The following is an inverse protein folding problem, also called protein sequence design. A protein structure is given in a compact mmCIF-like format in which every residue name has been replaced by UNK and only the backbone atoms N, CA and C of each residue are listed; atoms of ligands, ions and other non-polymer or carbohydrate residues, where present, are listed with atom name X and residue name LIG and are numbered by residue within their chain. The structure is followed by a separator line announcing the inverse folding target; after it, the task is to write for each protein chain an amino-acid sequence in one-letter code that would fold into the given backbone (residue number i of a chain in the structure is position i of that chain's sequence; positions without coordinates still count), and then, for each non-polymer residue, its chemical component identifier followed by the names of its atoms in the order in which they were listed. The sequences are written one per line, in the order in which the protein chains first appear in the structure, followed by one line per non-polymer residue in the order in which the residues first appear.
data_IF_687127127030
#
_entry.id   IF_687127127030
#
_cell.length_a   1.000
_cell.length_b   1.000
_cell.length_c   1.000
_cell.angle_alpha   90.00
_cell.angle_beta   90.00
_cell.angle_gamma   90.00
#
_symmetry.space_group_name_H-M   'P 1'
#
loop_
_entity.id
_entity.type
_entity.pdbx_description
1 polymer ?
#
# COMPACT_ATOMS: atom_id res chain seq x y z
N UNK A 1 7.10 17.34 -20.91
CA UNK A 1 8.40 16.98 -20.76
C UNK A 1 9.61 16.45 -20.41
N UNK A 2 9.35 15.67 -19.13
CA UNK A 2 10.27 15.17 -18.48
C UNK A 2 10.16 13.49 -17.98
N UNK A 3 9.85 13.31 -19.22
CA UNK A 3 9.62 11.61 -19.31
C UNK A 3 10.96 10.93 -19.84
N UNK A 4 11.25 11.43 -20.49
CA UNK A 4 12.73 11.38 -21.61
C UNK A 4 13.66 11.25 -20.65
N UNK A 5 14.37 12.44 -20.05
CA UNK A 5 14.76 12.91 -19.43
C UNK A 5 15.20 11.80 -17.81
N UNK A 6 14.11 11.61 -17.86
CA UNK A 6 14.47 10.85 -16.11
C UNK A 6 14.18 9.18 -16.48
N UNK A 7 14.27 8.88 -18.17
CA UNK A 7 14.75 7.52 -18.82
C UNK A 7 15.95 7.38 -18.81
N UNK A 8 16.44 8.77 -19.88
CA UNK A 8 18.31 8.41 -19.69
C UNK A 8 18.78 8.75 -18.79
N UNK A 9 18.48 8.97 -17.41
CA UNK A 9 19.11 9.46 -16.08
C UNK A 9 19.27 7.74 -15.46
N UNK A 10 18.22 6.88 -15.99
CA UNK A 10 17.92 5.61 -15.27
C UNK A 10 18.82 4.66 -15.83
N UNK A 11 18.81 4.70 -17.26
CA UNK A 11 19.92 3.92 -18.13
C UNK A 11 21.13 4.23 -18.08
N UNK A 12 21.97 5.42 -17.86
CA UNK A 12 23.01 6.00 -17.50
C UNK A 12 23.41 5.34 -16.10
N UNK A 13 22.45 5.33 -15.09
CA UNK A 13 22.80 4.71 -13.65
C UNK A 13 22.89 3.03 -14.13
N UNK A 14 22.41 2.11 -14.46
CA UNK A 14 22.13 1.18 -15.03
C UNK A 14 23.20 0.95 -15.76
N UNK A 15 23.64 1.57 -16.71
CA UNK A 15 25.45 1.11 -17.32
C UNK A 15 26.25 1.51 -16.37
N UNK A 16 26.69 2.28 -15.52
CA UNK A 16 27.77 2.68 -14.50
C UNK A 16 27.75 1.69 -13.80
N UNK A 17 26.63 1.25 -13.04
CA UNK A 17 26.19 0.27 -12.25
C UNK A 17 26.99 -1.24 -12.90
N UNK A 18 26.45 -1.44 -13.92
CA UNK A 18 27.09 -2.69 -14.58
C UNK A 18 28.58 -2.90 -14.64
N UNK A 19 28.92 -1.67 -15.25
CA UNK A 19 30.23 -1.51 -15.60
C UNK A 19 31.49 -1.42 -14.13
N UNK A 20 31.14 -0.81 -12.81
CA UNK A 20 31.21 -1.42 -12.05
C UNK A 20 31.30 -2.94 -11.41
N UNK A 21 30.17 -3.16 -11.63
CA UNK A 21 29.82 -4.73 -11.28
C UNK A 21 30.96 -5.84 -12.19
N UNK A 22 31.14 -5.78 -13.02
CA UNK A 22 32.00 -6.22 -14.63
C UNK A 22 33.86 -6.52 -14.32
N UNK A 23 33.93 -4.81 -13.94
CA UNK A 23 35.39 -4.71 -13.02
C UNK A 23 35.84 -5.30 -11.52
N UNK A 24 34.86 -5.16 -11.01
CA UNK A 24 35.28 -5.98 -9.55
C UNK A 24 35.35 -7.02 -9.53
N UNK A 25 33.99 -7.99 -10.98
CA UNK A 25 33.57 -9.28 -10.20
C UNK A 25 34.64 -10.08 -11.50
N UNK A 26 35.37 -9.34 -11.99
CA UNK A 26 36.63 -9.96 -12.79
C UNK A 26 36.23 -10.89 -13.60
N UNK A 27 35.26 -11.01 -14.35
CA UNK A 27 34.53 -11.62 -15.47
C UNK A 27 35.69 -12.24 -16.49
N UNK A 28 36.34 -13.41 -16.62
CA UNK A 28 36.89 -13.74 -17.25
C UNK A 28 36.41 -14.50 -18.50
N UNK A 29 35.98 -14.35 -19.61
CA UNK A 29 35.19 -15.01 -21.01
C UNK A 29 36.09 -16.14 -21.50
N UNK A 30 35.93 -17.19 -21.14
CA UNK A 30 36.34 -18.33 -21.33
C UNK A 30 35.85 -18.84 -22.86
N UNK A 31 34.84 -19.12 -22.97
CA UNK A 31 33.93 -19.59 -24.30
C UNK A 31 32.85 -18.40 -24.51
N UNK A 32 32.65 -18.06 -25.72
CA UNK A 32 31.40 -17.81 -26.45
C UNK A 32 31.18 -18.91 -27.12
N UNK A 33 30.10 -19.36 -26.60
CA UNK A 33 29.21 -20.91 -27.69
C UNK A 33 28.15 -20.14 -27.98
N UNK A 34 27.60 -20.75 -29.20
CA UNK A 34 26.56 -20.21 -29.58
C UNK A 34 25.33 -20.22 -29.12
N UNK A 35 25.48 -21.57 -28.06
CA UNK A 35 23.96 -21.25 -27.06
C UNK A 35 24.33 -20.43 -25.69
N UNK A 36 25.47 -20.23 -25.78
CA UNK A 36 25.77 -19.21 -24.21
C UNK A 36 26.74 -18.64 -24.28
N UNK A 37 27.54 -17.96 -23.54
CA UNK A 37 28.36 -17.21 -22.57
C UNK A 37 29.30 -18.09 -21.41
N UNK A 38 30.15 -18.55 -21.44
CA UNK A 38 30.08 -19.38 -20.70
C UNK A 38 31.57 -18.50 -19.73
N UNK A 39 30.83 -17.43 -18.68
CA UNK A 39 31.84 -16.19 -18.12
C UNK A 39 32.69 -17.11 -16.64
N UNK A 40 33.51 -17.21 -16.56
CA UNK A 40 34.24 -17.94 -15.19
C UNK A 40 34.23 -16.33 -14.43
N UNK A 41 33.75 -16.27 -13.36
CA UNK A 41 33.64 -15.69 -12.16
C UNK A 41 34.47 -15.42 -11.52
N UNK A 42 35.68 -14.84 -10.83
CA UNK A 42 37.03 -14.32 -10.39
C UNK A 42 36.67 -14.11 -9.09
N UNK A 43 35.55 -13.86 -8.44
CA UNK A 43 34.80 -13.11 -6.83
C UNK A 43 33.26 -12.96 -6.79
N UNK A 44 33.08 -14.66 -7.02
CA UNK A 44 31.30 -14.62 -6.69
C UNK A 44 30.93 -13.27 -5.61
N UNK A 45 31.35 -13.33 -4.56
CA UNK A 45 30.90 -12.15 -3.29
C UNK A 45 30.55 -10.85 -4.31
N UNK A 46 31.27 -10.36 -5.03
CA UNK A 46 31.47 -9.46 -5.72
C UNK A 46 29.78 -9.03 -6.36
N UNK A 47 29.64 -10.06 -6.62
CA UNK A 47 28.14 -10.64 -7.71
C UNK A 47 27.28 -10.29 -6.98
N UNK A 48 27.22 -10.73 -5.69
CA UNK A 48 26.26 -10.96 -4.36
C UNK A 48 25.91 -9.45 -4.09
N UNK A 49 27.01 -8.67 -3.54
CA UNK A 49 26.33 -7.67 -3.03
C UNK A 49 26.07 -6.85 -3.83
N UNK A 50 26.64 -6.56 -5.32
CA UNK A 50 26.03 -5.74 -6.52
C UNK A 50 24.68 -6.26 -6.50
N UNK A 51 24.00 -7.68 -6.32
CA UNK A 51 22.80 -7.98 -6.34
C UNK A 51 22.21 -7.65 -5.22
N UNK A 52 22.97 -7.25 -3.90
CA UNK A 52 21.64 -6.29 -2.76
C UNK A 52 21.55 -4.93 -3.28
N UNK A 53 23.06 -4.26 -3.93
CA UNK A 53 22.79 -3.07 -4.21
C UNK A 53 21.98 -2.55 -5.34
N UNK A 54 21.63 -3.53 -5.95
CA UNK A 54 20.67 -3.10 -6.98
C UNK A 54 19.39 -3.36 -7.02
N UNK A 55 18.68 -4.72 -5.66
CA UNK A 55 17.55 -4.79 -5.19
C UNK A 55 17.41 -3.58 -4.39
N UNK A 56 18.09 -3.28 -3.06
CA UNK A 56 17.79 -2.23 -2.67
C UNK A 56 17.74 -0.74 -3.43
N UNK A 57 18.22 -0.32 -4.75
CA UNK A 57 18.23 0.37 -5.42
C UNK A 57 16.77 0.43 -6.10
N UNK A 58 16.45 -0.88 -6.27
CA UNK A 58 14.95 -0.89 -6.94
C UNK A 58 13.83 -0.82 -5.92
N UNK A 59 14.48 -1.47 -5.03
CA UNK A 59 13.07 -1.33 -3.32
C UNK A 59 12.70 0.44 -3.30
N UNK A 60 13.52 1.04 -3.46
CA UNK A 60 13.62 2.35 -3.02
C UNK A 60 13.50 3.10 -3.96
N UNK A 61 13.41 2.91 -5.17
CA UNK A 61 12.98 3.35 -6.54
C UNK A 61 11.25 3.08 -6.70
N UNK A 62 10.91 1.89 -6.67
CA UNK A 62 9.41 1.43 -6.26
C UNK A 62 8.95 1.85 -4.98
N UNK A 63 9.30 2.02 -4.16
CA UNK A 63 8.86 3.08 -2.46
C UNK A 63 8.62 4.29 -3.28
N UNK A 64 9.46 4.91 -3.43
CA UNK A 64 9.17 6.81 -4.39
C UNK A 64 7.89 6.60 -5.65
N UNK A 65 7.90 5.72 -6.26
CA UNK A 65 7.31 5.29 -7.40
C UNK A 65 5.65 5.20 -6.56
N UNK A 66 5.48 4.37 -5.49
CA UNK A 66 4.60 4.57 -4.49
C UNK A 66 3.85 5.87 -3.75
N UNK A 67 4.80 6.41 -3.62
CA UNK A 67 4.74 8.24 -2.45
C UNK A 67 4.34 9.22 -4.18
N UNK A 68 4.42 9.00 -5.15
CA UNK A 68 4.21 10.13 -6.25
C UNK A 68 3.04 9.73 -6.76
N UNK A 69 2.44 8.69 -6.27
CA UNK A 69 1.05 8.18 -7.15
C UNK A 69 0.12 8.75 -6.21
N UNK A 70 -0.29 9.95 -6.13
CA UNK A 70 -1.24 10.90 -5.06
C UNK A 70 -2.71 10.62 -4.97
N UNK A 71 -3.20 9.15 -5.18
CA UNK A 71 -4.48 8.73 -5.10
C UNK A 71 -4.58 7.29 -5.31
N UNK A 72 -3.70 6.72 -4.19
CA UNK A 72 -4.10 5.10 -4.57
C UNK A 72 -5.62 4.51 -4.03
N UNK A 73 -6.48 5.83 -3.05
CA UNK A 73 -7.87 5.24 -2.82
C UNK A 73 -7.97 4.54 -2.01
N UNK A 74 -7.14 3.43 -1.43
CA UNK A 74 -7.01 2.00 -0.95
C UNK A 74 -7.58 2.94 0.18
N UNK A 75 -7.31 4.04 1.22
CA UNK A 75 -7.43 4.04 2.50
C UNK A 75 -9.17 4.37 2.34
N UNK A 76 -9.64 5.33 1.43
CA UNK A 76 -10.89 5.81 1.34
C UNK A 76 -12.09 4.37 0.86
N UNK A 77 -11.31 3.81 0.13
CA UNK A 77 -12.35 2.79 -0.53
C UNK A 77 -12.55 1.39 0.91
N UNK A 78 -11.18 1.69 1.94
CA UNK A 78 -11.55 0.40 3.18
C UNK A 78 -12.39 1.84 4.02
N UNK A 79 -12.38 2.98 4.22
CA UNK A 79 -13.25 3.58 5.27
C UNK A 79 -14.61 3.14 4.57
N UNK A 80 -14.69 3.64 3.39
CA UNK A 80 -16.08 3.70 2.68
C UNK A 80 -16.73 2.30 3.19
N UNK A 81 -15.93 1.01 3.07
CA UNK A 81 -16.58 -0.23 3.15
C UNK A 81 -16.66 -0.47 4.72
N UNK A 82 -16.02 0.25 5.44
CA UNK A 82 -16.08 -0.01 6.94
C UNK A 82 -17.32 0.85 7.19
N UNK A 83 -17.35 1.86 6.32
CA UNK A 83 -18.66 2.53 7.12
C UNK A 83 -20.00 1.90 6.37
N UNK A 84 -20.08 1.23 5.48
CA UNK A 84 -21.34 0.87 4.81
C UNK A 84 -21.54 -0.81 5.86
N UNK A 85 -20.22 -1.44 6.13
CA UNK A 85 -20.67 -2.32 7.33
C UNK A 85 -21.03 -1.99 8.39
N UNK A 86 -20.72 -1.19 9.49
CA UNK A 86 -21.14 0.10 10.37
C UNK A 86 -22.39 0.49 10.27
N UNK A 87 -22.76 1.38 9.06
CA UNK A 87 -23.99 1.11 9.00
C UNK A 87 -25.39 0.18 8.90
N UNK A 88 -24.81 -0.55 8.59
CA UNK A 88 -25.47 -1.98 8.19
C UNK A 88 -25.63 -2.84 9.47
N UNK A 89 -24.75 -2.70 10.35
CA UNK A 89 -24.93 -3.40 11.56
C UNK A 89 -25.78 -2.41 11.90
N UNK A 90 -25.55 -1.38 12.58
CA UNK A 90 -26.05 -0.24 13.42
C UNK A 90 -27.59 -0.20 13.14
N UNK A 91 -27.96 -0.72 12.16
CA UNK A 91 -29.53 -0.72 11.29
C UNK A 91 -29.83 1.14 11.07
N UNK A 92 -29.04 1.58 11.69
CA UNK A 92 -29.12 3.53 11.02
C UNK A 92 -30.18 4.05 10.22
N UNK A 93 -29.87 3.15 9.12
CA UNK A 93 -31.19 3.12 8.09
C UNK A 93 -32.36 3.11 8.23
N UNK A 94 -32.81 2.39 9.25
CA UNK A 94 -34.30 2.24 9.57
C UNK A 94 -34.68 3.31 10.56
N UNK A 95 -33.57 4.17 11.12
CA UNK A 95 -34.34 5.48 11.51
C UNK A 95 -34.38 6.67 10.46
N UNK A 96 -33.71 6.15 9.10
CA UNK A 96 -33.61 7.37 8.32
C UNK A 96 -34.66 7.54 7.39
N UNK A 97 -36.17 6.88 7.49
CA UNK A 97 -37.71 7.20 6.69
C UNK A 97 -37.50 8.70 6.36
N UNK A 98 -37.35 9.43 7.46
CA UNK A 98 -37.91 10.68 7.52
C UNK A 98 -37.18 12.17 7.38
N UNK A 99 -36.14 12.36 7.57
CA UNK A 99 -34.85 13.48 7.75
C UNK A 99 -33.78 13.53 6.48
N UNK A 100 -34.19 14.77 5.78
CA UNK A 100 -32.98 15.22 4.64
C UNK A 100 -31.25 14.47 4.65
N UNK A 101 -31.23 14.31 3.38
CA UNK A 101 -29.80 13.65 3.38
C UNK A 101 -28.31 14.14 3.19
N UNK A 102 -28.49 15.48 2.84
CA UNK A 102 -27.37 16.05 2.16
C UNK A 102 -26.49 16.42 3.24
N UNK A 103 -26.94 16.46 5.06
CA UNK A 103 -26.30 17.37 5.47
C UNK A 103 -25.76 16.36 6.67
N UNK A 104 -25.32 15.31 6.37
CA UNK A 104 -25.18 13.98 7.72
C UNK A 104 -23.28 13.61 7.39
N UNK A 105 -22.94 13.78 8.42
CA UNK A 105 -21.41 13.26 8.90
C UNK A 105 -21.78 12.04 9.91
N UNK A 106 -21.24 11.06 9.76
CA UNK A 106 -21.01 9.74 10.62
C UNK A 106 -19.28 9.72 10.77
N UNK A 107 -19.42 9.58 12.17
CA UNK A 107 -18.04 9.23 12.76
C UNK A 107 -18.21 8.56 14.05
N UNK A 108 -16.72 7.59 14.17
CA UNK A 108 -16.97 6.52 15.61
C UNK A 108 -16.09 7.74 16.80
N UNK A 109 -17.16 7.82 18.26
CA UNK A 109 -16.47 8.50 18.83
C UNK A 109 -15.97 7.57 20.01
N UNK A 110 -15.20 7.75 20.45
CA UNK A 110 -14.36 6.88 21.35
C UNK A 110 -15.02 7.41 22.88
N UNK A 111 -15.56 6.45 23.50
CA UNK A 111 -16.05 7.22 24.55
C UNK A 111 -16.21 6.33 26.05
N UNK A 112 -14.91 5.34 25.52
CA UNK A 112 -13.70 5.03 26.78
C UNK A 112 -13.23 3.94 26.22
N UNK A 113 -12.06 3.07 27.11
CA UNK A 113 -10.89 2.92 27.09
C UNK A 113 -11.63 1.24 25.82
N UNK A 114 -12.83 0.61 25.96
CA UNK A 114 -13.19 -0.58 25.65
C UNK A 114 -14.55 0.18 24.69
N UNK A 115 -15.01 0.70 24.60
CA UNK A 115 -16.69 1.63 24.18
C UNK A 115 -16.38 2.78 22.89
N UNK A 116 -17.13 2.43 21.94
CA UNK A 116 -17.34 3.54 20.88
C UNK A 116 -18.78 3.23 20.70
N UNK A 117 -19.16 4.46 20.70
CA UNK A 117 -20.33 5.04 20.51
C UNK A 117 -20.26 5.48 18.51
N UNK A 118 -20.66 5.02 18.06
CA UNK A 118 -21.25 5.52 16.39
C UNK A 118 -22.33 6.27 15.60
N UNK A 119 -22.34 7.68 16.01
CA UNK A 119 -22.71 9.11 16.45
C UNK A 119 -23.28 9.46 14.85
N UNK A 120 -24.04 9.86 15.16
CA UNK A 120 -25.28 10.39 13.41
C UNK A 120 -24.66 11.62 13.97
N UNK A 121 -24.61 12.61 13.45
CA UNK A 121 -24.76 14.01 13.50
C UNK A 121 -25.57 14.57 12.64
N UNK A 122 -26.51 15.43 12.93
CA UNK A 122 -27.68 16.58 11.69
C UNK A 122 -26.72 17.83 11.59
N UNK A 123 -26.62 18.63 10.86
CA UNK A 123 -26.16 19.82 10.66
C UNK A 123 -27.36 20.73 11.12
N UNK A 124 -28.05 21.33 11.73
CA UNK A 124 -29.27 22.37 11.71
C UNK A 124 -28.54 23.76 10.65
N UNK A 125 -29.31 23.45 10.04
CA UNK A 125 -28.17 25.04 9.22
C UNK A 125 -29.30 26.48 9.97
N UNK A 126 -30.42 26.40 10.40
CA UNK A 126 -30.98 27.31 11.34
C UNK A 126 -30.40 27.75 12.44
N UNK A 127 -29.53 27.28 13.40
CA UNK A 127 -28.27 27.14 14.57
C UNK A 127 -26.89 27.22 14.38
N UNK A 128 -26.34 26.52 13.16
CA UNK A 128 -25.21 26.85 12.95
C UNK A 128 -24.53 25.53 13.94
N UNK A 129 -25.58 24.39 14.28
CA UNK A 129 -25.04 23.56 15.53
C UNK A 129 -24.50 22.24 15.28
N UNK A 130 -24.12 21.55 14.87
CA UNK A 130 -24.37 20.14 14.79
C UNK A 130 -24.58 19.68 16.02
N UNK A 131 -25.69 18.76 15.60
CA UNK A 131 -26.33 17.74 17.23
C UNK A 131 -26.02 16.57 16.95
N UNK A 132 -26.03 15.76 17.71
CA UNK A 132 -25.85 14.53 17.96
C UNK A 132 -26.86 14.13 18.47
N UNK A 133 -28.05 13.21 16.77
CA UNK A 133 -29.02 12.83 16.78
C UNK A 133 -29.01 11.16 17.48
N UNK A 134 -28.20 10.69 17.14
CA UNK A 134 -28.05 8.90 17.54
C UNK A 134 -27.25 8.61 18.00
N UNK A 135 -26.99 7.97 19.41
CA UNK A 135 -25.70 7.35 19.12
C UNK A 135 -25.83 5.55 19.44
N UNK A 136 -25.34 4.60 18.64
CA UNK A 136 -25.72 3.58 19.47
C UNK A 136 -23.59 2.67 19.44
N UNK A 137 -24.12 1.96 20.69
CA UNK A 137 -23.11 1.72 21.66
C UNK A 137 -22.66 0.27 20.81
N UNK A 138 -20.84 0.40 19.91
CA UNK A 138 -20.83 -0.50 19.73
C UNK A 138 -19.51 -0.90 20.60
N UNK A 139 -19.35 -2.48 20.32
CA UNK A 139 -17.96 -2.93 21.05
C UNK A 139 -16.86 -3.13 20.10
N UNK A 140 -15.67 -3.05 20.91
CA UNK A 140 -14.53 -3.07 20.22
C UNK A 140 -14.26 -4.37 19.31
N UNK A 141 -14.96 -5.69 19.70
CA UNK A 141 -14.71 -7.04 18.82
C UNK A 141 -15.81 -6.55 17.61
N UNK A 142 -16.27 -6.01 17.65
CA UNK A 142 -17.11 -5.84 16.37
C UNK A 142 -16.86 -4.38 15.30
N UNK A 143 -16.24 -3.31 15.87
CA UNK A 143 -15.17 -2.55 15.18
C UNK A 143 -13.98 -3.42 14.25
N UNK A 144 -13.29 -4.12 15.68
CA UNK A 144 -12.20 -4.96 14.58
C UNK A 144 -12.62 -5.78 13.41
N UNK A 145 -13.62 -6.65 13.79
CA UNK A 145 -13.91 -7.74 12.87
C UNK A 145 -14.54 -6.66 11.26
N UNK A 146 -15.30 -5.64 11.50
CA UNK A 146 -15.80 -4.79 10.42
C UNK A 146 -14.55 -4.38 9.78
N UNK A 147 -13.77 -3.67 10.50
CA UNK A 147 -12.02 -3.04 10.48
C UNK A 147 -11.50 -4.31 9.17
N UNK A 148 -11.21 -5.38 9.62
CA UNK A 148 -10.27 -7.05 9.04
C UNK A 148 -11.25 -6.90 7.95
N UNK A 149 -12.55 -7.02 8.01
CA UNK A 149 -13.20 -7.74 6.83
C UNK A 149 -13.43 -6.48 5.68
N UNK A 150 -13.10 -5.22 5.71
CA UNK A 150 -12.89 -4.26 5.25
C UNK A 150 -11.50 -4.14 4.63
N UNK A 151 -10.38 -4.56 5.18
CA UNK A 151 -9.20 -4.54 4.48
C UNK A 151 -8.59 -5.94 3.68
N UNK A 152 -9.25 -7.30 4.10
CA UNK A 152 -9.11 -7.97 3.64
C UNK A 152 -9.92 -8.10 2.15
N UNK A 153 -11.53 -7.29 2.02
CA UNK A 153 -11.69 -7.53 0.96
C UNK A 153 -10.78 -6.59 0.17
N UNK A 154 -10.84 -5.61 0.40
CA UNK A 154 -9.85 -4.18 -0.38
C UNK A 154 -8.45 -4.63 -1.17
N UNK A 155 -7.68 -5.43 -0.19
CA UNK A 155 -6.91 -6.76 -0.17
C UNK A 155 -6.44 -7.16 -1.40
N UNK A 156 -8.44 -8.11 -1.77
CA UNK A 156 -7.97 -9.32 -2.49
C UNK A 156 -9.23 -9.15 -3.79
N UNK A 157 -9.64 -8.11 -3.46
CA UNK A 157 -10.47 -7.83 -4.74
C UNK A 157 -9.94 -6.55 -5.68
N UNK A 158 -9.26 -5.79 -4.90
CA UNK A 158 -9.01 -4.69 -5.41
C UNK A 158 -7.27 -4.95 -6.84
N UNK A 159 -7.42 -4.89 -7.93
CA UNK A 159 -5.93 -5.05 -8.38
C UNK A 159 -5.20 -4.39 -8.36
N UNK A 160 -5.13 -3.19 -8.14
CA UNK A 160 -3.86 -2.07 -7.82
C UNK A 160 -3.62 -1.90 -5.97
N UNK A 161 -3.99 -3.34 -5.30
CA UNK A 161 -3.55 -3.79 -3.90
C UNK A 161 -2.21 -5.06 -4.20
N UNK A 162 -2.95 -5.65 -4.80
CA UNK A 162 -2.18 -6.84 -5.53
C UNK A 162 -0.99 -6.37 -6.31
N UNK A 163 -0.99 -5.31 -7.51
CA UNK A 163 0.24 -4.82 -8.19
C UNK A 163 0.80 -3.98 -7.35
N UNK A 164 0.86 -3.46 -6.18
CA UNK A 164 1.73 -2.64 -5.58
C UNK A 164 1.89 -3.48 -4.33
N UNK A 165 1.21 -4.32 -3.55
CA UNK A 165 1.67 -4.90 -2.50
C UNK A 165 2.90 -6.15 -2.42
N UNK A 166 2.36 -6.80 -3.41
CA UNK A 166 2.92 -8.50 -3.82
C UNK A 166 4.40 -7.70 -4.44
N UNK A 167 4.56 -6.75 -4.97
CA UNK A 167 6.37 -6.55 -5.67
C UNK A 167 6.93 -6.14 -4.12
N UNK A 168 6.00 -5.64 -3.14
CA UNK A 168 7.03 -5.42 -1.86
C UNK A 168 7.12 -6.43 -0.93
N UNK A 169 5.73 -7.26 -0.89
CA UNK A 169 6.18 -8.76 -0.61
C UNK A 169 7.16 -9.88 -0.91
N UNK A 170 7.05 -9.41 -2.02
CA UNK A 170 8.22 -10.27 -3.00
C UNK A 170 9.70 -9.68 -2.60
N UNK A 171 9.80 -8.63 -2.74
CA UNK A 171 11.26 -7.76 -2.01
C UNK A 171 11.61 -8.17 -0.82
N UNK A 172 10.55 -8.00 -0.01
CA UNK A 172 10.50 -8.29 1.63
C UNK A 172 11.04 -10.34 1.68
N UNK A 173 10.64 -10.51 1.15
CA UNK A 173 10.74 -12.41 0.86
C UNK A 173 11.90 -12.61 0.60
N UNK A 174 12.64 -11.75 -0.55
CA UNK A 174 14.04 -12.23 -1.40
C UNK A 174 15.08 -11.99 -0.11
N UNK A 175 15.24 -11.19 0.80
CA UNK A 175 16.10 -10.82 2.25
C UNK A 175 16.64 -12.29 2.65
N UNK A 176 15.06 -12.72 3.21
CA UNK A 176 14.55 -13.44 4.40
C UNK A 176 15.65 -14.66 3.47
N UNK A 177 14.84 -14.87 2.59
CA UNK A 177 15.27 -16.46 1.92
C UNK A 177 16.74 -16.65 1.44
N UNK A 178 17.65 -15.34 1.20
CA UNK A 178 19.50 -15.42 0.93
C UNK A 178 19.89 -15.66 2.30
N UNK A 179 19.22 -15.16 3.76
CA UNK A 179 19.94 -15.10 4.74
C UNK A 179 19.62 -16.68 5.56
N UNK A 180 18.89 -17.56 4.83
CA UNK A 180 18.31 -18.69 5.50
C UNK A 180 19.10 -19.93 4.87
#
# INVERSE_FOLDING_TARGET
MGSGLLRQRRNLLIISSALIVFDFAQLTVVKINLLGTELLIGKPEVLMVAAWVLWGYFFLRYYQYMREEKDLKIISTILHRFEGLAVAHTKLKSFNAEIDQENRSYYLKKVGFLRWDYVLNDYNPGEGKVRDISSKKVSLGHVAVWLLRSVLHVTVMTPRVTEYIAPIVVAIIAPVVSIL
#
